data_IF_278181511950
#
_entry.id   IF_278181511950
#
_cell.length_a   1.000
_cell.length_b   1.000
_cell.length_c   1.000
_cell.angle_alpha   90.00
_cell.angle_beta   90.00
_cell.angle_gamma   90.00
#
_symmetry.space_group_name_H-M   'P 1'
#
loop_
_entity.id
_entity.type
_entity.pdbx_description
1 polymer ?
#
# COMPACT_ATOMS: atom_id res chain seq x y z
N UNK A 1 -21.91 -13.91 1.12
CA UNK A 1 -20.32 -13.74 1.59
C UNK A 1 -19.11 -13.36 1.31
N UNK A 2 -19.08 -11.94 0.66
CA UNK A 2 -18.29 -11.18 0.34
C UNK A 2 -17.73 -9.90 1.35
N UNK A 3 -19.56 -9.91 2.60
CA UNK A 3 -18.98 -9.32 3.62
C UNK A 3 -18.13 -9.34 4.50
N UNK A 4 -17.85 -10.59 4.55
CA UNK A 4 -17.05 -11.12 5.47
C UNK A 4 -15.57 -10.61 5.43
N UNK A 5 -15.53 -10.62 4.06
CA UNK A 5 -13.94 -10.41 3.67
C UNK A 5 -13.39 -9.02 3.62
N UNK A 6 -14.40 -8.33 3.66
CA UNK A 6 -14.39 -6.87 3.05
C UNK A 6 -13.97 -6.49 4.59
N UNK A 7 -15.01 -7.03 5.99
CA UNK A 7 -14.40 -6.38 7.18
C UNK A 7 -13.00 -7.19 7.72
N UNK A 8 -12.85 -8.46 7.33
CA UNK A 8 -11.51 -9.09 7.81
C UNK A 8 -10.30 -8.30 6.87
N UNK A 9 -10.38 -7.93 5.59
CA UNK A 9 -9.36 -6.75 5.20
C UNK A 9 -9.29 -5.36 5.99
N UNK A 10 -10.27 -5.08 6.66
CA UNK A 10 -10.31 -3.25 7.77
C UNK A 10 -10.16 -3.63 8.55
N UNK A 11 -10.03 -4.94 9.09
CA UNK A 11 -9.68 -4.86 10.84
C UNK A 11 -8.10 -4.69 10.85
N UNK A 12 -7.60 -4.46 9.91
CA UNK A 12 -5.93 -4.27 10.17
C UNK A 12 -4.76 -5.63 10.76
N UNK A 13 -5.18 -6.54 10.96
CA UNK A 13 -4.63 -7.25 12.03
C UNK A 13 -3.36 -7.95 11.33
N UNK A 14 -3.39 -7.17 9.96
CA UNK A 14 -1.55 -7.88 9.15
C UNK A 14 -0.89 -6.62 9.15
N UNK A 15 -0.29 -6.36 10.17
CA UNK A 15 0.84 -4.84 9.97
C UNK A 15 1.75 -6.20 9.50
N UNK A 16 2.46 -5.83 8.36
CA UNK A 16 3.60 -6.18 7.68
C UNK A 16 4.57 -5.32 7.99
N UNK A 17 5.61 -5.37 8.82
CA UNK A 17 6.87 -5.02 8.57
C UNK A 17 7.07 -4.69 7.70
N UNK A 18 7.84 -2.99 7.60
CA UNK A 18 8.63 -2.35 6.45
C UNK A 18 9.01 -3.14 6.21
N UNK A 19 10.32 -3.58 6.39
CA UNK A 19 11.40 -4.97 6.19
C UNK A 19 10.46 -5.81 4.82
N UNK A 20 9.43 -6.17 5.16
CA UNK A 20 9.04 -7.84 4.68
C UNK A 20 7.75 -6.92 3.21
N UNK A 21 7.18 -6.06 3.47
CA UNK A 21 6.88 -5.00 2.65
C UNK A 21 7.86 -5.02 1.31
N UNK A 22 9.46 -4.62 1.87
CA UNK A 22 10.42 -4.32 0.95
C UNK A 22 10.64 -5.42 0.59
N UNK A 23 11.10 -6.79 0.58
CA UNK A 23 11.50 -7.72 0.57
C UNK A 23 10.82 -8.14 -0.58
N UNK A 24 9.25 -8.23 -0.35
CA UNK A 24 8.11 -8.90 -1.23
C UNK A 24 8.47 -7.74 -2.64
N UNK A 25 8.51 -6.52 -2.14
CA UNK A 25 8.63 -5.79 -3.33
C UNK A 25 9.82 -5.79 -4.38
N UNK A 26 10.61 -6.37 -3.81
CA UNK A 26 11.78 -6.59 -4.59
C UNK A 26 11.86 -7.78 -5.24
N UNK A 27 11.62 -8.74 -4.30
CA UNK A 27 11.07 -10.11 -4.81
C UNK A 27 10.06 -10.05 -6.18
N UNK A 28 9.38 -9.36 -6.08
CA UNK A 28 8.26 -9.01 -6.97
C UNK A 28 8.69 -8.72 -8.16
N UNK A 29 9.63 -7.88 -7.66
CA UNK A 29 10.01 -7.09 -9.43
C UNK A 29 10.89 -7.95 -10.12
N UNK A 30 12.23 -8.47 -9.38
CA UNK A 30 12.98 -9.07 -9.64
C UNK A 30 12.67 -10.47 -10.49
N UNK A 31 11.38 -11.00 -10.03
CA UNK A 31 11.00 -11.90 -10.71
C UNK A 31 10.22 -11.72 -12.22
N UNK A 32 9.39 -10.51 -12.09
CA UNK A 32 9.09 -9.97 -13.10
C UNK A 32 9.87 -9.42 -14.25
N UNK A 33 11.03 -8.95 -14.11
CA UNK A 33 12.30 -8.97 -14.50
C UNK A 33 12.94 -9.76 -15.22
N UNK A 34 13.32 -11.10 -14.72
CA UNK A 34 13.52 -12.11 -15.02
C UNK A 34 12.58 -12.58 -15.99
N UNK A 35 11.51 -12.57 -15.96
CA UNK A 35 10.33 -13.18 -15.98
C UNK A 35 9.86 -12.89 -18.05
N UNK A 36 10.46 -11.38 -17.95
CA UNK A 36 10.57 -10.33 -18.65
C UNK A 36 11.58 -10.17 -19.96
N UNK A 37 12.63 -10.76 -18.95
CA UNK A 37 13.94 -11.21 -20.29
C UNK A 37 13.87 -12.30 -20.88
N UNK A 38 13.24 -13.52 -20.00
CA UNK A 38 13.20 -14.96 -20.59
C UNK A 38 12.24 -14.81 -22.13
N UNK A 39 11.01 -14.57 -21.71
CA UNK A 39 10.02 -13.60 -22.65
C UNK A 39 10.92 -13.22 -24.32
N UNK A 40 11.59 -12.07 -23.77
CA UNK A 40 12.42 -11.52 -24.58
C UNK A 40 12.96 -12.11 -25.71
N UNK A 41 13.68 -13.19 -24.82
CA UNK A 41 14.75 -13.81 -25.32
C UNK A 41 14.40 -15.37 -26.10
N UNK A 42 13.08 -15.61 -25.60
CA UNK A 42 12.07 -16.29 -26.14
C UNK A 42 11.46 -16.30 -27.77
N UNK A 43 11.24 -15.28 -27.42
CA UNK A 43 10.47 -14.17 -28.42
C UNK A 43 11.36 -14.25 -29.75
N UNK A 44 12.52 -13.83 -29.39
CA UNK A 44 13.51 -13.12 -30.15
C UNK A 44 13.77 -14.89 -30.87
N UNK A 45 14.13 -15.87 -30.22
CA UNK A 45 14.28 -17.28 -31.15
C UNK A 45 13.53 -18.05 -31.45
N UNK A 46 12.63 -17.42 -31.14
CA UNK A 46 11.12 -18.37 -31.91
C UNK A 46 10.57 -17.23 -33.12
N UNK A 47 10.66 -16.17 -33.07
CA UNK A 47 9.81 -15.37 -33.95
C UNK A 47 10.32 -13.91 -34.35
N UNK A 48 11.92 -14.14 -34.05
CA UNK A 48 12.61 -13.33 -34.63
C UNK A 48 12.32 -11.78 -34.65
N UNK A 49 11.72 -11.33 -33.28
CA UNK A 49 10.71 -10.35 -32.97
C UNK A 49 12.03 -9.15 -33.07
N UNK A 50 13.19 -8.94 -32.85
CA UNK A 50 14.61 -7.86 -33.11
C UNK A 50 14.70 -7.41 -31.14
N UNK A 51 13.74 -8.02 -30.33
CA UNK A 51 13.32 -7.64 -28.84
C UNK A 51 14.69 -7.16 -28.02
N UNK A 52 15.80 -8.71 -27.68
CA UNK A 52 16.69 -8.97 -27.35
C UNK A 52 18.13 -8.60 -28.10
N UNK A 53 18.42 -7.45 -26.66
CA UNK A 53 19.96 -6.44 -26.83
C UNK A 53 20.89 -7.13 -26.12
N UNK A 54 20.80 -7.73 -25.78
CA UNK A 54 21.83 -9.00 -24.90
C UNK A 54 22.09 -8.84 -23.53
N UNK A 55 22.86 -8.86 -23.01
CA UNK A 55 23.16 -9.23 -21.21
C UNK A 55 23.28 -7.47 -20.93
N UNK A 56 23.76 -6.66 -21.66
CA UNK A 56 24.23 -5.48 -21.05
C UNK A 56 22.48 -4.87 -20.36
N UNK A 57 21.74 -4.98 -21.60
CA UNK A 57 20.52 -4.30 -21.55
C UNK A 57 19.37 -5.04 -19.90
N UNK A 58 19.65 -6.36 -20.33
CA UNK A 58 19.10 -7.00 -19.08
C UNK A 58 19.73 -6.64 -17.73
N UNK A 59 20.88 -6.74 -17.51
CA UNK A 59 21.55 -5.81 -16.65
C UNK A 59 20.77 -4.62 -16.11
N UNK A 60 20.97 -3.81 -17.24
CA UNK A 60 20.03 -2.71 -16.92
C UNK A 60 18.46 -2.11 -16.35
N UNK A 61 17.43 -3.64 -16.61
CA UNK A 61 16.60 -3.50 -16.75
C UNK A 61 16.41 -4.62 -15.14
N UNK A 62 17.07 -5.14 -14.56
CA UNK A 62 16.85 -5.72 -13.45
C UNK A 62 17.79 -4.48 -12.50
N UNK A 63 18.24 -4.13 -12.74
CA UNK A 63 19.12 -2.69 -11.70
C UNK A 63 17.74 -2.18 -11.57
N UNK A 64 17.00 -1.18 -12.72
CA UNK A 64 15.83 -0.15 -12.79
C UNK A 64 15.02 -0.54 -12.15
N UNK A 65 14.65 -1.75 -12.35
CA UNK A 65 13.14 -2.53 -11.66
C UNK A 65 13.26 -2.68 -10.41
N UNK A 66 14.83 -3.49 -9.58
CA UNK A 66 15.00 -3.28 -8.34
C UNK A 66 15.26 -2.21 -7.38
N UNK A 67 15.69 -0.65 -8.37
CA UNK A 67 15.64 0.27 -7.55
C UNK A 67 14.16 1.06 -7.57
N UNK A 68 13.22 0.70 -8.81
CA UNK A 68 12.40 1.72 -8.65
C UNK A 68 11.44 0.70 -7.44
N UNK A 69 11.24 -0.89 -7.03
CA UNK A 69 10.38 -1.34 -6.30
C UNK A 69 11.16 -1.12 -4.79
N UNK A 70 12.43 -0.46 -4.83
CA UNK A 70 12.76 0.04 -3.05
C UNK A 70 12.43 1.15 -3.18
N UNK A 71 11.86 2.08 -3.83
CA UNK A 71 11.45 3.50 -4.44
C UNK A 71 9.90 3.52 -4.05
N UNK A 72 9.27 2.56 -4.57
CA UNK A 72 8.31 2.63 -4.77
C UNK A 72 7.70 2.07 -3.13
N UNK A 73 8.02 0.92 -2.41
CA UNK A 73 8.19 0.49 -1.29
C UNK A 73 8.42 1.61 -0.13
N UNK A 74 10.00 2.03 -0.13
CA UNK A 74 9.52 3.31 1.05
C UNK A 74 8.73 4.79 0.52
N UNK A 75 7.96 4.72 -0.98
CA UNK A 75 7.35 5.81 -0.69
C UNK A 75 5.56 5.26 0.08
N UNK A 76 5.49 3.98 -0.32
CA UNK A 76 4.05 3.53 -0.13
C UNK A 76 4.12 4.08 1.92
N UNK A 77 5.76 3.32 2.64
CA UNK A 77 5.87 3.52 3.50
C UNK A 77 5.56 4.90 4.62
N UNK A 78 6.70 5.71 3.42
CA UNK A 78 6.20 7.13 3.90
C UNK A 78 5.07 8.18 3.93
N UNK A 79 4.31 6.99 2.97
CA UNK A 79 2.61 7.84 2.74
C UNK A 79 1.71 7.16 4.20
N UNK A 80 1.86 5.79 4.36
CA UNK A 80 1.59 5.00 5.69
C UNK A 80 2.13 5.51 6.87
N UNK A 81 2.90 5.96 7.04
CA UNK A 81 3.12 7.18 8.21
C UNK A 81 2.92 8.16 8.42
N UNK A 82 2.72 8.48 7.24
CA UNK A 82 2.20 10.42 7.52
C UNK A 82 0.17 10.19 7.77
N UNK A 83 0.13 9.25 6.94
CA UNK A 83 -1.77 9.48 6.89
C UNK A 83 -2.03 8.64 9.04
N UNK A 84 -0.90 7.93 9.36
CA UNK A 84 -0.91 7.36 10.87
C UNK A 84 -0.94 8.95 11.77
N UNK A 85 -0.46 9.73 10.85
CA UNK A 85 -0.25 10.90 12.06
C UNK A 85 -1.61 12.41 11.56
N UNK A 86 -2.72 11.62 11.22
CA UNK A 86 -3.57 12.98 10.92
C UNK A 86 -4.64 12.76 12.17
N UNK A 87 -4.29 13.70 13.43
CA UNK A 87 -5.28 13.76 14.82
C UNK A 87 -6.59 12.79 14.04
N UNK A 88 -7.14 12.28 14.80
CA UNK A 88 -8.42 11.63 14.53
C UNK A 88 -9.40 13.11 15.00
N UNK A 89 -9.39 13.90 14.43
CA UNK A 89 -10.22 15.40 15.10
C UNK A 89 -11.61 15.39 13.99
N UNK A 90 -12.07 14.35 13.46
CA UNK A 90 -13.13 14.41 12.73
C UNK A 90 -13.92 12.62 12.33
N UNK A 91 -14.19 12.51 13.29
CA UNK A 91 -14.94 11.12 13.60
C UNK A 91 -15.70 11.50 14.67
N UNK A 92 -16.88 11.78 14.44
CA UNK A 92 -18.24 12.11 15.40
C UNK A 92 -18.46 11.43 16.64
N UNK A 93 -17.56 12.21 17.50
CA UNK A 93 -18.21 12.17 18.78
C UNK A 93 -19.80 12.74 18.65
N UNK A 94 -21.24 11.79 19.01
CA UNK A 94 -22.44 12.41 19.25
C UNK A 94 -21.81 13.32 20.69
N UNK A 95 -22.70 14.39 20.32
CA UNK A 95 -23.03 15.72 21.47
C UNK A 95 -22.61 14.37 22.21
N UNK A 96 -21.96 14.05 23.37
CA UNK A 96 -22.31 12.96 24.44
C UNK A 96 -23.16 14.78 25.26
N UNK A 97 -24.34 14.54 25.83
CA UNK A 97 -25.26 15.51 26.28
C UNK A 97 -24.83 14.74 27.48
N UNK A 98 -24.28 16.21 28.35
CA UNK A 98 -23.78 15.77 29.86
C UNK A 98 -25.06 15.90 30.65
N UNK A 99 -24.91 15.29 31.46
CA UNK A 99 -26.02 15.66 32.30
C UNK A 99 -26.43 17.25 32.82
N UNK A 100 -25.24 17.10 32.85
CA UNK A 100 -25.03 18.99 32.88
C UNK A 100 -25.55 19.70 32.26
N UNK A 101 -25.50 19.62 30.63
CA UNK A 101 -26.58 20.34 30.24
C UNK A 101 -27.74 19.92 30.16
N UNK A 102 -28.52 18.87 30.39
CA UNK A 102 -30.08 18.91 30.72
C UNK A 102 -30.13 19.25 31.76
N UNK A 103 -30.06 19.51 33.36
CA UNK A 103 -29.70 20.24 34.22
C UNK A 103 -30.09 21.60 33.42
N UNK A 104 -29.04 22.32 33.01
CA UNK A 104 -29.73 23.62 32.77
C UNK A 104 -30.23 23.71 32.12
N UNK A 105 -30.44 22.87 31.21
CA UNK A 105 -32.16 22.93 30.12
C UNK A 105 -33.32 22.95 30.77
N UNK A 106 -33.16 22.13 32.38
CA UNK A 106 -34.79 22.13 33.18
C UNK A 106 -34.94 22.79 33.86
N UNK A 107 -33.55 24.19 34.27
CA UNK A 107 -33.75 25.30 34.76
C UNK A 107 -33.89 26.40 34.23
N UNK A 108 -33.45 26.71 32.91
CA UNK A 108 -34.14 27.60 31.78
C UNK A 108 -35.47 27.51 31.56
N UNK A 109 -36.33 26.10 31.73
CA UNK A 109 -38.09 25.84 31.47
C UNK A 109 -38.48 26.23 32.91
N UNK A 110 -38.20 26.35 34.04
CA UNK A 110 -38.69 26.57 34.73
C UNK A 110 -38.97 28.36 35.72
N UNK A 111 -38.51 29.21 34.89
CA UNK A 111 -38.35 30.68 34.89
C UNK A 111 -39.68 31.25 33.81
#
# INVERSE_FOLDING_TARGET
MGDLLINMCRKGTISWAPSKLLMVAVALALTGGIAWEIYEYVGDKLLDTGRHNGAEDTIYDLISDTVGAVTAASFLYWWHFMSSNEPASDRRQPAVVTTDDEMQRLDLHQR
#
